data_IF_296837519121
#
_entry.id   IF_296837519121
#
_cell.length_a   1.000
_cell.length_b   1.000
_cell.length_c   1.000
_cell.angle_alpha   90.00
_cell.angle_beta   90.00
_cell.angle_gamma   90.00
#
_symmetry.space_group_name_H-M   'P 1'
#
loop_
_entity.id
_entity.type
_entity.pdbx_description
1 polymer ?
#
# COMPACT_ATOMS: atom_id res chain seq x y z
N UNK A 1 1.24 -14.45 17.71
CA UNK A 1 0.58 -13.88 16.63
C UNK A 1 1.48 -13.62 15.51
N UNK A 2 1.46 -14.81 14.73
CA UNK A 2 2.45 -14.48 13.61
C UNK A 2 1.48 -13.89 12.44
N UNK A 3 1.26 -12.86 12.20
CA UNK A 3 0.43 -12.22 11.13
C UNK A 3 1.08 -11.63 10.20
N UNK A 4 1.16 -11.68 8.75
CA UNK A 4 1.73 -10.61 7.80
C UNK A 4 1.62 -9.19 8.50
N UNK A 5 2.86 -8.59 8.37
CA UNK A 5 3.16 -7.28 8.43
C UNK A 5 3.18 -6.42 7.09
N UNK A 6 2.24 -6.05 6.97
CA UNK A 6 2.17 -4.82 6.19
C UNK A 6 2.61 -3.47 7.28
N UNK A 7 3.13 -2.20 6.02
CA UNK A 7 3.89 -1.43 6.81
C UNK A 7 3.13 -0.30 5.09
N UNK A 8 2.40 0.62 5.92
CA UNK A 8 2.04 1.50 4.90
C UNK A 8 2.81 3.22 5.53
N UNK A 9 2.84 3.55 5.05
CA UNK A 9 3.61 5.16 5.16
C UNK A 9 3.29 6.04 4.42
N UNK A 10 2.94 7.35 4.89
CA UNK A 10 3.01 8.65 3.69
C UNK A 10 4.00 9.43 3.31
N UNK A 11 4.55 9.16 1.95
CA UNK A 11 5.65 9.20 2.02
C UNK A 11 5.97 10.75 1.17
N UNK A 12 5.23 11.56 0.94
CA UNK A 12 4.61 12.97 0.70
C UNK A 12 3.00 13.33 -0.04
N UNK A 13 2.77 14.54 0.72
CA UNK A 13 1.61 15.29 0.64
C UNK A 13 1.76 15.96 -0.15
N UNK A 14 0.70 16.16 -1.71
CA UNK A 14 0.65 17.08 -2.20
C UNK A 14 -0.53 17.63 -2.57
N UNK A 15 -1.10 18.76 -2.44
CA UNK A 15 -2.74 18.91 -1.85
C UNK A 15 -3.59 18.36 -1.56
N UNK A 16 -4.42 17.72 -2.82
CA UNK A 16 -5.20 16.57 -2.86
C UNK A 16 -4.88 15.04 -2.93
N UNK A 17 -3.68 15.54 -3.26
CA UNK A 17 -2.55 13.32 -3.25
C UNK A 17 -1.67 13.46 -2.11
N UNK A 18 -1.94 11.95 -2.31
CA UNK A 18 -0.93 11.12 -1.48
C UNK A 18 -0.35 10.25 -2.05
N UNK A 19 1.23 10.55 -1.25
CA UNK A 19 2.17 9.44 -1.98
C UNK A 19 2.34 8.47 -0.89
N UNK A 20 1.88 7.52 -1.14
CA UNK A 20 1.78 6.20 -0.02
C UNK A 20 3.26 5.53 -0.78
N UNK A 21 4.13 4.79 0.34
CA UNK A 21 4.61 4.17 0.43
C UNK A 21 4.50 2.69 1.21
N UNK A 22 4.60 1.19 0.89
CA UNK A 22 3.80 0.20 1.20
C UNK A 22 4.58 -1.18 0.87
N UNK A 23 5.17 -1.35 2.40
CA UNK A 23 5.93 -2.81 2.74
C UNK A 23 4.88 -3.79 2.74
N UNK A 24 5.24 -4.86 2.06
CA UNK A 24 4.55 -6.22 1.98
C UNK A 24 5.66 -7.52 1.91
N UNK A 25 5.51 -8.72 2.64
CA UNK A 25 6.20 -9.90 2.01
C UNK A 25 5.97 -10.04 0.56
N UNK A 26 6.57 -10.74 -0.07
CA UNK A 26 6.92 -10.93 -2.09
C UNK A 26 5.34 -11.63 -2.26
N UNK A 27 4.41 -12.23 -1.05
CA UNK A 27 3.59 -13.48 -1.51
C UNK A 27 1.92 -12.26 -1.58
N UNK A 28 2.17 -11.20 -0.94
CA UNK A 28 1.64 -10.20 -1.21
C UNK A 28 1.02 -9.39 -2.18
N UNK A 29 0.66 -9.48 -2.87
CA UNK A 29 -0.15 -8.78 -4.23
C UNK A 29 -0.30 -7.39 -4.05
N UNK A 30 -0.04 -5.66 -3.79
CA UNK A 30 -0.37 -4.74 -3.42
C UNK A 30 -0.69 -3.96 -4.87
N UNK A 31 -2.45 -3.72 -5.06
CA UNK A 31 -2.51 -2.95 -6.08
C UNK A 31 -3.04 -2.14 -6.02
N UNK A 32 -3.80 -0.80 -6.46
CA UNK A 32 -4.37 0.30 -6.92
C UNK A 32 -6.10 -0.64 -6.86
N UNK A 33 -6.86 0.11 -6.12
CA UNK A 33 -8.12 -0.48 -6.12
C UNK A 33 -8.94 -0.74 -8.00
N UNK A 34 -8.64 0.55 -8.58
CA UNK A 34 -8.92 1.57 -9.85
C UNK A 34 -8.77 0.18 -10.67
N UNK A 35 -7.56 -0.79 -10.19
CA UNK A 35 -6.52 -1.77 -10.85
C UNK A 35 -7.58 -3.09 -11.02
N UNK A 36 -7.78 -3.42 -9.53
CA UNK A 36 -7.98 -4.56 -9.54
C UNK A 36 -9.45 -5.28 -10.12
N UNK A 37 -10.09 -4.48 -10.43
CA UNK A 37 -11.36 -4.68 -11.58
C UNK A 37 -12.40 -5.23 -10.77
N UNK A 38 -12.45 -5.07 -9.55
CA UNK A 38 -13.54 -5.89 -8.65
C UNK A 38 -14.26 -4.67 -8.21
#
# INVERSE_FOLDING_TARGET
>A
PDGTRIVVEVADVRGRQVRLAVTAPPEVAVTRQEVSGR
#
